data_IF_621599436727
#
_entry.id   IF_621599436727
#
_cell.length_a   1.000
_cell.length_b   1.000
_cell.length_c   1.000
_cell.angle_alpha   90.00
_cell.angle_beta   90.00
_cell.angle_gamma   90.00
#
_symmetry.space_group_name_H-M   'P 1'
#
loop_
_entity.id
_entity.type
_entity.pdbx_description
1 polymer ?
#
# COMPACT_ATOMS: atom_id res chain seq x y z
N UNK A 1 -12.08 10.48 11.48
CA UNK A 1 -12.30 11.90 10.34
C UNK A 1 -11.31 12.80 10.00
N UNK A 2 -11.70 13.09 8.77
CA UNK A 2 -10.71 13.96 7.74
C UNK A 2 -11.07 15.27 7.76
N UNK A 3 -10.60 16.01 7.21
CA UNK A 3 -10.97 17.25 6.60
C UNK A 3 -10.94 17.01 5.30
N UNK A 4 -12.19 17.98 4.45
CA UNK A 4 -12.28 17.91 3.16
C UNK A 4 -11.29 18.23 2.12
N UNK A 5 -10.57 19.52 2.73
CA UNK A 5 -9.70 19.70 2.05
C UNK A 5 -8.50 18.76 2.01
N UNK A 6 -8.68 17.47 2.94
CA UNK A 6 -7.80 16.47 2.50
C UNK A 6 -8.53 15.57 1.95
N UNK A 7 -9.47 15.63 1.70
CA UNK A 7 -10.25 14.43 1.25
C UNK A 7 -9.30 13.86 -0.12
N UNK A 8 -8.79 12.26 -0.15
CA UNK A 8 -8.66 11.49 -1.21
C UNK A 8 -9.89 11.05 -1.70
N UNK A 9 -9.38 10.98 -3.11
CA UNK A 9 -10.47 9.81 -3.48
C UNK A 9 -10.20 8.30 -3.55
N UNK A 10 -11.75 7.78 -3.51
CA UNK A 10 -11.81 6.18 -3.15
C UNK A 10 -11.96 6.29 -5.12
N UNK A 11 -10.67 4.98 -4.50
CA UNK A 11 -10.85 3.97 -5.99
C UNK A 11 -11.13 2.69 -5.64
N UNK A 12 -11.98 2.13 -7.02
CA UNK A 12 -12.54 0.68 -6.85
C UNK A 12 -11.30 -0.06 -7.59
N UNK A 13 -11.55 -1.36 -7.15
CA UNK A 13 -10.37 -2.38 -7.53
C UNK A 13 -10.63 -2.31 -9.16
N UNK A 14 -10.91 -1.75 -10.08
CA UNK A 14 -11.31 -1.56 -11.66
C UNK A 14 -10.57 -0.18 -11.52
N UNK A 15 -9.70 0.41 -10.55
CA UNK A 15 -9.37 1.46 -10.94
C UNK A 15 -7.43 1.58 -10.46
N UNK A 16 -6.99 0.23 -10.19
CA UNK A 16 -5.86 -0.35 -9.53
C UNK A 16 -5.62 -0.95 -11.18
N UNK A 17 -4.27 -0.62 -11.21
CA UNK A 17 -3.43 -1.13 -12.50
C UNK A 17 -2.15 -1.24 -11.38
N UNK A 18 -1.13 -2.71 -12.79
CA UNK A 18 0.13 -2.58 -12.12
C UNK A 18 0.97 -1.63 -12.57
N UNK A 19 2.26 -1.84 -11.65
CA UNK A 19 3.03 -0.66 -12.15
C UNK A 19 3.05 0.35 -10.70
N UNK A 20 3.33 1.51 -10.52
CA UNK A 20 3.90 2.40 -9.37
C UNK A 20 2.69 2.70 -8.93
N UNK A 21 2.81 3.03 -7.62
CA UNK A 21 1.80 3.47 -6.87
C UNK A 21 2.29 3.94 -5.10
N UNK A 22 1.79 4.45 -4.24
CA UNK A 22 2.79 4.74 -3.01
C UNK A 22 1.98 3.73 -1.61
N UNK A 23 2.75 4.15 -0.47
CA UNK A 23 2.24 3.80 0.51
C UNK A 23 2.50 4.85 1.61
N UNK A 24 1.64 5.23 2.42
CA UNK A 24 2.19 6.24 3.31
C UNK A 24 2.24 5.81 4.78
N UNK A 25 3.35 5.95 5.52
CA UNK A 25 3.68 5.19 6.42
C UNK A 25 4.32 6.11 7.79
N UNK A 26 3.88 6.22 9.09
CA UNK A 26 4.83 7.21 10.34
C UNK A 26 6.20 6.09 10.64
N UNK A 27 6.71 5.56 9.74
CA UNK A 27 7.42 4.86 10.57
C UNK A 27 9.04 5.23 10.85
N UNK A 28 9.14 6.68 10.74
CA UNK A 28 9.76 7.25 10.61
C UNK A 28 9.81 8.86 11.97
N UNK A 29 8.26 8.73 12.17
CA UNK A 29 7.61 9.54 13.33
C UNK A 29 7.13 10.47 12.50
N UNK A 30 7.40 10.28 11.32
CA UNK A 30 6.44 11.50 10.64
C UNK A 30 5.59 10.75 9.19
N UNK A 31 4.73 11.34 8.95
CA UNK A 31 3.88 10.92 7.58
C UNK A 31 4.48 10.79 6.79
N UNK A 32 5.10 9.88 5.99
CA UNK A 32 6.29 9.99 4.50
C UNK A 32 5.50 9.03 3.79
N UNK A 33 5.53 9.51 1.97
CA UNK A 33 5.45 8.96 1.26
C UNK A 33 6.74 7.82 0.20
N UNK A 34 5.92 6.40 0.49
CA UNK A 34 7.46 5.38 -0.11
C UNK A 34 6.91 5.34 -1.47
N UNK A 35 7.90 4.76 -2.48
CA UNK A 35 7.17 4.24 -3.73
C UNK A 35 7.09 2.54 -3.60
N UNK A 36 6.17 2.33 -4.15
CA UNK A 36 6.17 0.51 -4.71
C UNK A 36 6.03 0.27 -6.22
N UNK A 37 6.03 -0.87 -6.56
CA UNK A 37 5.19 -1.41 -7.30
C UNK A 37 3.80 -2.75 -6.99
N UNK A 38 2.81 -1.91 -7.80
CA UNK A 38 1.97 -3.18 -7.67
C UNK A 38 2.20 -4.50 -9.01
N UNK A 39 2.47 -5.47 -8.75
CA UNK A 39 3.17 -6.39 -9.18
C UNK A 39 2.40 -7.63 -9.60
N UNK A 40 0.87 -7.74 -8.88
CA UNK A 40 -0.32 -8.76 -9.20
C UNK A 40 -0.88 -8.22 -8.63
N UNK A 41 -2.80 -8.47 -9.25
CA UNK A 41 -3.70 -7.94 -9.11
C UNK A 41 -4.87 -9.49 -8.88
N UNK A 42 -5.48 -9.68 -7.79
CA UNK A 42 -6.27 -10.91 -7.46
C UNK A 42 -7.60 -10.10 -7.26
N UNK A 43 -8.64 -9.86 -8.09
CA UNK A 43 -9.68 -9.33 -8.05
C UNK A 43 -10.44 -10.37 -6.72
N UNK A 44 -10.44 -11.87 -7.47
CA UNK A 44 -10.86 -12.66 -6.54
C UNK A 44 -10.79 -12.97 -5.06
N UNK A 45 -9.24 -12.23 -4.46
CA UNK A 45 -9.38 -12.65 -3.26
C UNK A 45 -9.81 -11.54 -2.16
N UNK A 46 -9.61 -12.52 -1.04
CA UNK A 46 -10.49 -12.24 0.33
C UNK A 46 -9.97 -10.91 0.72
N UNK A 47 -8.44 -11.15 1.37
CA UNK A 47 -7.66 -10.24 1.82
C UNK A 47 -6.11 -9.98 1.31
N UNK A 48 -6.02 -10.47 0.03
CA UNK A 48 -4.54 -10.39 -0.18
C UNK A 48 -4.37 -9.96 -2.12
N UNK A 49 -5.85 -9.30 -2.36
CA UNK A 49 -5.92 -8.74 -3.42
C UNK A 49 -4.64 -8.43 -4.33
N UNK A 50 -3.81 -7.27 -3.51
CA UNK A 50 -2.72 -6.68 -4.43
C UNK A 50 -1.06 -7.58 -3.74
N UNK A 51 -0.52 -7.66 -5.19
CA UNK A 51 0.97 -8.31 -4.47
C UNK A 51 1.96 -6.70 -4.66
N UNK A 52 2.71 -6.30 -3.65
CA UNK A 52 3.50 -4.96 -3.84
C UNK A 52 4.50 -5.67 -3.43
N UNK A 53 5.53 -4.68 -4.54
CA UNK A 53 6.85 -4.68 -4.56
C UNK A 53 7.43 -3.41 -3.67
N UNK A 54 8.36 -3.15 -2.72
CA UNK A 54 8.84 -2.07 -2.21
C UNK A 54 9.73 -1.83 -3.24
N UNK A 55 10.18 -0.31 -3.58
CA UNK A 55 11.06 -0.12 -5.00
C UNK A 55 11.32 1.33 -4.14
N UNK A 56 11.14 1.88 -3.11
CA UNK A 56 11.97 3.06 -2.71
C UNK A 56 12.79 3.09 -1.57
N UNK A 57 14.18 3.08 -2.26
CA UNK A 57 15.68 3.19 -1.49
C UNK A 57 15.60 3.97 -0.30
N UNK A 58 14.99 4.78 -0.03
CA UNK A 58 14.82 4.80 1.16
C UNK A 58 14.17 4.27 2.48
N UNK A 59 13.17 3.67 2.01
CA UNK A 59 12.74 2.55 2.72
C UNK A 59 13.29 1.39 2.94
N UNK A 60 13.85 0.59 2.21
CA UNK A 60 14.70 -0.36 1.91
C UNK A 60 15.64 -0.28 2.72
N UNK A 61 16.54 0.93 3.14
CA UNK A 61 17.81 0.88 3.39
C UNK A 61 17.08 1.49 4.98
N UNK A 62 15.82 1.88 5.48
CA UNK A 62 15.48 2.11 6.86
C UNK A 62 14.99 0.49 7.92
N UNK A 63 14.57 0.02 6.71
CA UNK A 63 13.77 -1.09 7.42
C UNK A 63 13.85 -2.13 6.74
N UNK A 64 14.64 -2.15 5.69
CA UNK A 64 14.95 -3.88 5.00
C UNK A 64 13.47 -3.75 3.85
N UNK A 65 12.69 -2.85 3.88
CA UNK A 65 11.00 -2.90 3.34
C UNK A 65 10.04 -2.75 4.28
N UNK A 66 9.19 -3.63 3.67
CA UNK A 66 7.84 -3.69 4.65
C UNK A 66 7.95 -4.10 6.08
N UNK A 67 7.38 -3.49 6.84
CA UNK A 67 7.99 -3.81 8.68
C UNK A 67 6.12 -4.55 9.01
N UNK A 68 6.02 -5.10 9.73
CA UNK A 68 4.76 -5.37 10.49
C UNK A 68 4.03 -4.19 11.17
N UNK A 69 4.54 -3.41 11.45
CA UNK A 69 3.96 -1.99 12.24
C UNK A 69 3.60 -0.98 10.96
N UNK A 70 3.63 -1.70 10.02
CA UNK A 70 2.76 -0.73 8.64
C UNK A 70 1.57 -1.44 8.10
N UNK A 71 1.34 -2.50 8.39
CA UNK A 71 0.02 -3.24 8.32
C UNK A 71 -0.95 -2.27 8.40
N UNK A 72 -2.24 -1.76 7.44
CA UNK A 72 -2.86 -1.19 7.29
C UNK A 72 -2.80 0.38 6.82
N UNK A 73 -1.00 0.57 6.82
CA UNK A 73 -0.95 1.43 5.31
C UNK A 73 -1.63 2.09 4.53
N UNK A 74 -2.13 2.97 3.85
CA UNK A 74 -2.87 3.37 2.71
C UNK A 74 -2.06 2.98 1.66
N UNK A 75 -2.49 2.59 0.86
CA UNK A 75 -2.01 2.56 -0.96
C UNK A 75 -2.74 3.51 -1.61
N UNK A 76 -2.09 3.86 -2.24
CA UNK A 76 -2.44 5.53 -2.85
C UNK A 76 -1.58 5.31 -4.68
N UNK A 77 -2.74 5.30 -5.57
CA UNK A 77 -2.03 4.83 -7.04
C UNK A 77 -2.88 6.53 -7.92
N UNK A 78 -2.48 6.94 -8.63
CA UNK A 78 -3.06 7.97 -9.76
C UNK A 78 -3.93 8.47 -8.52
N UNK A 79 -3.29 9.07 -7.30
CA UNK A 79 -4.41 10.34 -6.28
C UNK A 79 -5.41 9.69 -5.73
N UNK A 80 -6.02 8.23 -5.87
CA UNK A 80 -7.01 7.96 -5.32
C UNK A 80 -6.30 6.44 -4.12
N UNK A 81 -7.13 6.59 -2.95
CA UNK A 81 -7.24 5.60 -2.19
C UNK A 81 -7.53 4.44 -2.38
N UNK A 82 -6.75 3.07 -2.68
CA UNK A 82 -7.31 1.90 -3.52
C UNK A 82 -7.06 1.21 -2.58
N UNK A 83 -6.23 0.86 -1.47
CA UNK A 83 -6.36 -0.01 -0.57
C UNK A 83 -6.02 -0.11 0.71
N UNK A 84 -5.18 -0.85 1.26
CA UNK A 84 -4.28 -0.88 2.40
C UNK A 84 -3.38 -2.31 2.84
N UNK A 85 -1.98 -2.05 3.39
CA UNK A 85 -1.31 -2.85 3.58
C UNK A 85 -1.92 -3.94 4.32
N UNK A 86 -1.88 -5.56 3.91
CA UNK A 86 -2.27 -6.62 5.00
C UNK A 86 -1.37 -6.74 5.69
N UNK A 87 -0.12 -7.79 4.63
CA UNK A 87 0.67 -8.55 5.07
C UNK A 87 1.73 -8.25 4.66
N UNK A 88 3.05 -8.76 5.55
CA UNK A 88 4.13 -8.64 4.71
C UNK A 88 4.62 -10.02 4.64
N UNK A 89 5.68 -10.04 3.50
CA UNK A 89 6.16 -11.43 3.55
C UNK A 89 7.61 -11.97 4.11
N UNK A 90 7.72 -12.53 4.73
CA UNK A 90 8.57 -12.79 5.97
C UNK A 90 10.03 -12.34 5.78
N UNK A 91 10.13 -13.93 4.26
CA UNK A 91 11.37 -13.86 3.80
C UNK A 91 12.09 -13.36 3.10
N UNK A 92 10.83 -12.10 2.35
CA UNK A 92 11.24 -11.38 1.55
C UNK A 92 10.73 -10.06 1.83
N UNK A 93 10.97 -8.83 3.07
CA UNK A 93 10.61 -7.88 3.17
C UNK A 93 10.69 -6.64 2.18
N UNK A 94 10.86 -7.00 0.67
CA UNK A 94 10.67 -6.22 -0.11
C UNK A 94 9.09 -6.63 -0.81
N UNK A 95 8.56 -7.18 -0.39
CA UNK A 95 7.36 -7.58 -0.90
C UNK A 95 6.46 -8.23 0.36
N UNK A 96 5.04 -7.79 -0.39
CA UNK A 96 3.65 -7.56 0.93
C UNK A 96 2.54 -7.77 0.17
N UNK A 97 1.87 -7.75 0.62
CA UNK A 97 0.01 -7.92 0.01
C UNK A 97 -0.53 -7.12 0.35
N UNK A 98 -1.91 -6.26 -0.05
CA UNK A 98 -2.20 -5.16 0.11
C UNK A 98 -3.85 -5.79 0.01
N UNK A 99 -4.71 -5.09 0.35
CA UNK A 99 -6.94 -5.18 0.33
C UNK A 99 -7.07 -3.87 -0.54
N UNK A 100 -8.32 -4.45 -1.33
CA UNK A 100 -8.57 -3.40 -2.11
C UNK A 100 -9.71 -2.98 -0.83
N UNK A 101 -9.62 -1.22 -1.42
CA UNK A 101 -10.71 -1.02 -0.25
C UNK A 101 -11.94 -0.91 0.37
N UNK A 102 -12.14 -2.05 -1.29
CA UNK A 102 -13.84 -2.01 -1.14
C UNK A 102 -14.26 -3.34 -0.29
N UNK A 103 -13.33 -3.83 0.25
CA UNK A 103 -13.04 -5.39 0.47
C UNK A 103 -12.18 -5.32 2.36
N UNK A 104 -12.52 -3.65 2.56
CA UNK A 104 -11.90 -3.89 3.87
C UNK A 104 -12.76 -3.50 4.57
N UNK A 105 -14.15 -3.61 4.92
CA UNK A 105 -15.44 -3.68 5.76
C UNK A 105 -15.58 -4.78 6.23
#
# INVERSE_FOLDING_TARGET
HYDEEEKVLLGSSEDVSLGKAYIYSRITGELEKYEINIVRIDYDGDVRNLQLKVTDDRLIELTGGIVQGMSGSPIIQDDKLIGAVTHVIVDDPTMGYGIFIENME
#
